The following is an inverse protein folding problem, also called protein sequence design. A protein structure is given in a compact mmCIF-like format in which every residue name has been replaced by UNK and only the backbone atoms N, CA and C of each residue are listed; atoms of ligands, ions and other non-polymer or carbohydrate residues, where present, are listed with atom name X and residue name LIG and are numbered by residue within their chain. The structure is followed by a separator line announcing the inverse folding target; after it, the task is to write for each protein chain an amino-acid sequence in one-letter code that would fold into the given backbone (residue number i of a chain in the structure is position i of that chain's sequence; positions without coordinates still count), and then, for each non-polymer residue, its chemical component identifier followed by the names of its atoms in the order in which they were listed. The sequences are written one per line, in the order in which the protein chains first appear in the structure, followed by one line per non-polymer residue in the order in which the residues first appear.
data_IF_328188591211
#
_entry.id   IF_328188591211
#
_cell.length_a   1.000
_cell.length_b   1.000
_cell.length_c   1.000
_cell.angle_alpha   90.00
_cell.angle_beta   90.00
_cell.angle_gamma   90.00
#
_symmetry.space_group_name_H-M   'P 1'
#
loop_
_entity.id
_entity.type
_entity.pdbx_description
1 polymer ?
2 non-polymer ?
3 non-polymer ?
4 water ?
#
# COMPACT_ATOMS: atom_id res chain seq x y z
N UNK A 2 -1.11 -14.39 23.51
CA UNK A 2 -1.72 -14.69 22.22
C UNK A 2 -1.57 -13.55 21.18
N UNK A 3 -1.15 -13.94 19.98
CA UNK A 3 -1.06 -13.01 18.84
C UNK A 3 -0.17 -11.81 19.15
N UNK A 4 1.00 -12.08 19.74
CA UNK A 4 1.91 -11.01 20.15
C UNK A 4 2.91 -10.73 19.04
N UNK A 5 2.94 -9.52 18.49
CA UNK A 5 3.90 -9.21 17.42
C UNK A 5 5.32 -9.11 17.94
N UNK A 6 6.26 -9.47 17.08
CA UNK A 6 7.68 -9.26 17.31
C UNK A 6 8.28 -8.60 16.08
N UNK A 7 9.45 -7.97 16.21
CA UNK A 7 10.05 -7.30 15.05
C UNK A 7 10.20 -8.19 13.82
N UNK A 8 10.33 -9.51 13.99
CA UNK A 8 10.44 -10.39 12.84
C UNK A 8 9.16 -10.45 12.01
N UNK A 9 8.03 -9.97 12.53
CA UNK A 9 6.81 -9.89 11.75
C UNK A 9 6.81 -8.73 10.76
N UNK A 10 7.83 -7.86 10.79
CA UNK A 10 8.00 -6.78 9.81
C UNK A 10 6.88 -5.75 9.83
N UNK A 11 6.25 -5.51 10.98
CA UNK A 11 5.23 -4.47 11.08
C UNK A 11 5.87 -3.09 11.19
N UNK A 12 5.45 -2.16 10.33
CA UNK A 12 5.98 -0.80 10.33
C UNK A 12 4.82 0.20 10.34
N UNK A 13 5.15 1.42 10.79
CA UNK A 13 4.17 2.49 10.97
C UNK A 13 4.73 3.81 10.50
N UNK A 14 3.93 4.61 9.81
CA UNK A 14 4.35 5.96 9.49
C UNK A 14 4.39 6.82 10.75
N UNK A 15 5.37 7.73 10.81
CA UNK A 15 5.38 8.70 11.90
C UNK A 15 4.09 9.50 11.94
N UNK A 16 3.50 9.76 10.77
CA UNK A 16 2.27 10.52 10.64
C UNK A 16 1.03 9.76 11.09
N UNK A 17 1.16 8.48 11.43
CA UNK A 17 -0.01 7.66 11.78
C UNK A 17 -0.31 7.81 13.26
N UNK A 18 0.50 7.18 14.12
CA UNK A 18 0.34 7.38 15.55
C UNK A 18 0.59 8.83 15.95
N UNK A 19 1.30 9.59 15.13
CA UNK A 19 1.53 10.99 15.39
C UNK A 19 0.45 11.94 14.92
N UNK A 20 -0.63 11.43 14.31
CA UNK A 20 -1.71 12.29 13.84
C UNK A 20 -2.39 13.01 15.01
N UNK A 21 -2.38 14.35 14.97
CA UNK A 21 -2.96 15.11 16.08
C UNK A 21 -4.47 15.19 16.05
N UNK A 22 -5.12 14.71 15.00
CA UNK A 22 -6.56 14.67 14.98
C UNK A 22 -7.26 15.81 14.28
N UNK A 23 -6.54 16.63 13.52
CA UNK A 23 -7.16 17.72 12.76
C UNK A 23 -7.79 17.15 11.49
N UNK A 24 -9.10 17.36 11.33
CA UNK A 24 -9.83 16.87 10.16
C UNK A 24 -10.50 18.07 9.49
N UNK A 25 -11.26 17.93 8.39
CA UNK A 25 -11.75 19.13 7.67
C UNK A 25 -12.62 20.04 8.52
N UNK A 26 -13.17 19.52 9.63
CA UNK A 26 -14.16 20.24 10.41
C UNK A 26 -13.73 20.41 11.86
N UNK A 27 -12.49 20.06 12.21
CA UNK A 27 -12.11 20.04 13.60
C UNK A 27 -10.64 20.27 13.88
N UNK A 28 -10.38 20.88 15.04
CA UNK A 28 -9.03 21.16 15.49
C UNK A 28 -8.40 19.91 16.12
N UNK A 29 -7.10 20.00 16.39
CA UNK A 29 -6.38 18.87 16.96
C UNK A 29 -6.96 18.48 18.31
N UNK A 30 -6.99 17.17 18.57
CA UNK A 30 -7.40 16.65 19.87
C UNK A 30 -6.24 16.05 20.66
N UNK A 31 -5.06 15.94 20.05
CA UNK A 31 -3.88 15.40 20.70
C UNK A 31 -2.69 16.30 20.42
N UNK A 32 -1.78 16.36 21.40
CA UNK A 32 -0.55 17.11 21.23
C UNK A 32 0.38 16.40 20.23
N UNK A 33 1.31 17.16 19.68
CA UNK A 33 2.27 16.59 18.75
C UNK A 33 3.17 15.61 19.47
N UNK A 34 3.52 14.53 18.78
CA UNK A 34 4.45 13.54 19.30
C UNK A 34 5.85 13.81 18.79
N UNK A 35 6.82 13.69 19.69
CA UNK A 35 8.21 13.69 19.28
C UNK A 35 8.48 12.37 18.54
N UNK A 36 9.06 12.40 17.33
CA UNK A 36 9.37 11.14 16.63
C UNK A 36 10.12 10.15 17.49
N UNK A 37 10.96 10.63 18.41
CA UNK A 37 11.69 9.74 19.30
C UNK A 37 10.74 8.95 20.19
N UNK A 38 9.68 9.59 20.69
CA UNK A 38 8.74 8.86 21.53
C UNK A 38 7.96 7.82 20.71
N UNK A 39 7.58 8.16 19.48
CA UNK A 39 6.86 7.19 18.65
C UNK A 39 7.72 5.96 18.39
N UNK A 40 9.00 6.17 18.07
CA UNK A 40 9.92 5.04 17.87
C UNK A 40 9.96 4.18 19.13
N UNK A 41 10.11 4.81 20.30
CA UNK A 41 10.19 4.05 21.54
C UNK A 41 8.92 3.27 21.81
N UNK A 42 7.76 3.93 21.70
CA UNK A 42 6.49 3.28 22.04
C UNK A 42 6.16 2.19 21.03
N UNK A 43 6.45 2.42 19.75
CA UNK A 43 6.17 1.39 18.75
C UNK A 43 7.07 0.18 18.95
N UNK A 44 8.33 0.38 19.32
CA UNK A 44 9.22 -0.73 19.60
C UNK A 44 8.70 -1.55 20.78
N UNK A 45 8.17 -0.88 21.80
CA UNK A 45 7.61 -1.58 22.95
C UNK A 45 6.42 -2.43 22.55
N UNK A 46 5.70 -2.05 21.49
CA UNK A 46 4.55 -2.82 21.03
C UNK A 46 4.96 -3.99 20.14
N UNK A 47 6.22 -4.08 19.75
CA UNK A 47 6.66 -5.14 18.88
C UNK A 47 6.81 -4.78 17.42
N UNK A 48 6.77 -3.49 17.09
CA UNK A 48 6.96 -3.07 15.71
C UNK A 48 8.40 -3.36 15.24
N UNK A 49 8.53 -3.46 13.93
CA UNK A 49 9.81 -3.64 13.24
C UNK A 49 10.45 -2.31 12.87
N UNK A 50 9.66 -1.30 12.51
CA UNK A 50 10.25 -0.04 12.12
C UNK A 50 9.22 1.04 11.86
N UNK A 51 9.70 2.17 11.34
CA UNK A 51 8.87 3.32 11.02
C UNK A 51 9.21 3.82 9.62
N UNK A 52 8.32 4.67 9.11
CA UNK A 52 8.49 5.37 7.84
C UNK A 52 8.22 6.85 8.08
N UNK A 53 8.61 7.69 7.11
CA UNK A 53 8.43 9.12 7.34
C UNK A 53 8.30 9.86 6.01
N UNK A 54 7.51 10.94 6.04
CA UNK A 54 7.69 12.03 5.10
C UNK A 54 8.84 12.92 5.57
N UNK A 55 9.52 13.56 4.63
CA UNK A 55 10.59 14.49 5.02
C UNK A 55 10.10 15.43 6.11
N UNK A 56 8.91 16.00 5.95
CA UNK A 56 8.41 17.03 6.84
C UNK A 56 7.85 16.48 8.14
N UNK A 57 7.70 15.15 8.26
CA UNK A 57 7.37 14.55 9.55
C UNK A 57 8.57 14.54 10.48
N UNK A 58 9.76 14.38 9.91
CA UNK A 58 10.99 14.20 10.66
C UNK A 58 11.73 15.52 10.85
N UNK A 59 11.74 16.36 9.83
CA UNK A 59 12.41 17.65 9.85
C UNK A 59 11.35 18.72 9.54
N UNK A 60 10.99 19.57 10.50
CA UNK A 60 9.97 20.59 10.23
C UNK A 60 10.31 21.42 9.00
N UNK A 61 9.31 21.66 8.15
CA UNK A 61 9.49 22.46 6.96
C UNK A 61 10.18 23.78 7.27
N UNK A 62 11.18 24.11 6.46
CA UNK A 62 11.92 25.34 6.64
C UNK A 62 13.06 25.27 7.61
N UNK A 63 13.45 24.07 8.04
CA UNK A 63 14.53 23.93 9.01
C UNK A 63 15.87 24.30 8.40
N UNK A 64 16.73 24.92 9.21
CA UNK A 64 18.11 25.15 8.82
C UNK A 64 18.86 23.82 8.77
N UNK A 65 20.01 23.83 8.10
CA UNK A 65 20.84 22.64 8.04
C UNK A 65 21.22 22.17 9.44
N UNK A 66 21.51 23.11 10.34
CA UNK A 66 21.88 22.76 11.70
C UNK A 66 20.73 22.09 12.44
N UNK A 67 19.53 22.62 12.31
CA UNK A 67 18.35 21.99 12.91
C UNK A 67 18.07 20.64 12.27
N UNK A 68 18.19 20.57 10.94
CA UNK A 68 17.97 19.33 10.22
C UNK A 68 18.90 18.23 10.72
N UNK A 69 20.19 18.56 10.89
CA UNK A 69 21.14 17.57 11.40
C UNK A 69 20.76 17.08 12.79
N UNK A 70 20.25 17.97 13.64
CA UNK A 70 19.95 17.59 15.01
C UNK A 70 18.70 16.73 15.09
N UNK A 71 17.70 17.01 14.25
CA UNK A 71 16.51 16.17 14.20
C UNK A 71 16.84 14.75 13.75
N UNK A 72 17.70 14.63 12.73
CA UNK A 72 18.06 13.30 12.25
C UNK A 72 18.91 12.58 13.28
N UNK A 73 19.81 13.30 13.96
CA UNK A 73 20.69 12.65 14.93
C UNK A 73 19.88 12.05 16.08
N UNK A 74 18.93 12.81 16.63
CA UNK A 74 18.07 12.25 17.69
C UNK A 74 17.27 11.05 17.20
N UNK A 75 16.73 11.15 15.98
CA UNK A 75 15.94 10.05 15.44
C UNK A 75 16.79 8.80 15.27
N UNK A 76 18.02 8.96 14.77
CA UNK A 76 18.90 7.80 14.60
C UNK A 76 19.25 7.18 15.95
N UNK A 77 19.43 8.00 16.99
CA UNK A 77 19.72 7.45 18.31
C UNK A 77 18.55 6.61 18.83
N UNK A 78 17.32 7.06 18.58
CA UNK A 78 16.16 6.26 19.01
C UNK A 78 16.07 4.96 18.23
N UNK A 79 16.38 4.99 16.93
CA UNK A 79 16.42 3.76 16.14
C UNK A 79 17.50 2.83 16.67
N UNK A 80 18.69 3.38 16.97
CA UNK A 80 19.79 2.56 17.47
C UNK A 80 19.46 1.95 18.82
N UNK A 81 18.75 2.69 19.68
CA UNK A 81 18.44 2.23 21.02
C UNK A 81 17.33 1.20 21.07
N UNK A 82 16.59 1.02 19.98
CA UNK A 82 15.45 0.11 19.93
C UNK A 82 15.61 -1.02 18.93
N UNK A 83 16.55 -0.94 18.00
CA UNK A 83 16.64 -1.90 16.93
C UNK A 83 15.65 -1.67 15.81
N UNK A 84 14.97 -0.53 15.81
CA UNK A 84 13.95 -0.24 14.82
C UNK A 84 14.61 0.15 13.50
N UNK A 85 13.95 -0.19 12.40
CA UNK A 85 14.44 0.13 11.06
C UNK A 85 13.57 1.19 10.39
N UNK A 86 14.06 1.69 9.26
CA UNK A 86 13.33 2.63 8.41
C UNK A 86 13.28 2.07 6.99
N UNK A 87 12.33 1.18 6.68
CA UNK A 87 12.33 0.53 5.36
C UNK A 87 11.80 1.40 4.23
N UNK A 88 11.15 2.51 4.53
CA UNK A 88 10.49 3.29 3.48
C UNK A 88 10.46 4.74 3.92
N UNK A 89 10.60 5.64 2.95
CA UNK A 89 10.43 7.06 3.16
C UNK A 89 9.67 7.65 1.97
N UNK A 90 9.23 8.89 2.13
CA UNK A 90 8.41 9.55 1.12
C UNK A 90 8.55 11.05 1.31
N UNK A 91 8.02 11.80 0.35
CA UNK A 91 8.08 13.26 0.34
C UNK A 91 6.70 13.84 0.62
N UNK A 92 6.64 14.89 1.43
CA UNK A 92 5.38 15.62 1.55
C UNK A 92 5.31 16.62 0.40
N UNK A 93 4.51 16.27 -0.61
CA UNK A 93 4.23 17.16 -1.73
C UNK A 93 2.76 17.58 -1.75
N UNK A 94 2.18 17.75 -0.56
CA UNK A 94 0.75 18.04 -0.50
C UNK A 94 0.31 18.99 0.62
N UNK A 95 1.08 19.18 1.69
CA UNK A 95 0.62 20.03 2.79
C UNK A 95 0.82 21.51 2.50
N UNK A 96 2.02 21.88 2.07
CA UNK A 96 2.34 23.30 1.90
C UNK A 96 1.45 23.92 0.81
N UNK A 97 0.98 25.15 1.00
CA UNK A 97 0.13 25.78 -0.04
C UNK A 97 0.75 25.85 -1.43
N UNK A 98 2.08 25.85 -1.55
CA UNK A 98 2.68 25.91 -2.88
C UNK A 98 2.25 24.72 -3.72
N UNK A 99 1.88 23.61 -3.09
CA UNK A 99 1.50 22.40 -3.80
C UNK A 99 -0.01 22.31 -4.05
N UNK A 100 -0.72 23.45 -3.99
CA UNK A 100 -2.17 23.39 -4.07
C UNK A 100 -2.68 22.84 -5.41
N UNK A 101 -1.90 22.95 -6.49
CA UNK A 101 -2.28 22.34 -7.75
C UNK A 101 -1.38 21.15 -8.10
N UNK A 102 -0.62 20.65 -7.14
CA UNK A 102 0.23 19.49 -7.38
C UNK A 102 1.70 19.80 -7.16
N UNK A 103 2.48 18.72 -7.16
CA UNK A 103 3.92 18.80 -7.18
C UNK A 103 4.43 18.49 -8.57
N UNK A 104 4.61 17.21 -8.88
CA UNK A 104 5.15 16.84 -10.20
C UNK A 104 4.27 17.29 -11.36
N UNK A 105 2.96 17.48 -11.17
CA UNK A 105 2.09 17.91 -12.27
C UNK A 105 1.42 19.26 -12.01
N UNK A 106 1.98 20.08 -11.13
CA UNK A 106 1.50 21.45 -10.97
C UNK A 106 1.52 22.18 -12.31
N UNK A 107 0.51 23.02 -12.56
CA UNK A 107 0.55 23.80 -13.78
C UNK A 107 1.76 24.72 -13.82
N UNK A 108 2.16 25.27 -12.67
CA UNK A 108 3.33 26.13 -12.61
C UNK A 108 4.61 25.30 -12.73
N UNK A 109 5.41 25.61 -13.75
CA UNK A 109 6.63 24.85 -14.00
C UNK A 109 7.62 24.99 -12.84
N UNK A 110 7.75 26.19 -12.27
CA UNK A 110 8.71 26.36 -11.19
C UNK A 110 8.33 25.55 -9.95
N UNK A 111 7.04 25.28 -9.74
CA UNK A 111 6.63 24.41 -8.65
C UNK A 111 7.03 22.96 -8.93
N UNK A 112 6.88 22.51 -10.18
CA UNK A 112 7.28 21.16 -10.54
C UNK A 112 8.78 20.95 -10.31
N UNK A 113 9.59 21.94 -10.66
CA UNK A 113 11.04 21.84 -10.43
C UNK A 113 11.35 21.80 -8.93
N UNK A 114 10.67 22.62 -8.13
CA UNK A 114 10.83 22.58 -6.69
C UNK A 114 10.42 21.22 -6.11
N UNK A 115 9.29 20.66 -6.58
CA UNK A 115 8.87 19.35 -6.11
C UNK A 115 9.96 18.31 -6.33
N UNK A 116 10.63 18.35 -7.48
CA UNK A 116 11.68 17.37 -7.74
C UNK A 116 12.88 17.60 -6.83
N UNK A 117 13.27 18.86 -6.62
CA UNK A 117 14.41 19.12 -5.76
C UNK A 117 14.11 18.68 -4.32
N UNK A 118 12.89 18.94 -3.84
CA UNK A 118 12.49 18.50 -2.50
C UNK A 118 12.53 16.99 -2.38
N UNK A 119 12.06 16.29 -3.40
CA UNK A 119 12.08 14.83 -3.38
C UNK A 119 13.50 14.30 -3.39
N UNK A 120 14.35 14.82 -4.28
CA UNK A 120 15.73 14.32 -4.38
C UNK A 120 16.47 14.48 -3.05
N UNK A 121 16.29 15.63 -2.39
CA UNK A 121 16.92 15.84 -1.09
C UNK A 121 16.53 14.73 -0.10
N UNK A 122 15.26 14.33 -0.11
CA UNK A 122 14.84 13.30 0.83
C UNK A 122 15.20 11.89 0.38
N UNK A 123 15.38 11.66 -0.92
CA UNK A 123 15.90 10.36 -1.35
C UNK A 123 17.28 10.11 -0.74
N UNK A 124 18.15 11.13 -0.76
CA UNK A 124 19.46 10.99 -0.13
C UNK A 124 19.32 10.60 1.33
N UNK A 125 18.43 11.28 2.06
CA UNK A 125 18.26 10.98 3.48
C UNK A 125 17.71 9.57 3.67
N UNK A 126 16.75 9.18 2.83
CA UNK A 126 16.15 7.85 2.92
C UNK A 126 17.21 6.77 2.76
N UNK A 127 18.10 6.92 1.77
CA UNK A 127 19.20 5.97 1.59
C UNK A 127 20.11 5.96 2.81
N UNK A 128 20.42 7.14 3.34
CA UNK A 128 21.22 7.22 4.56
C UNK A 128 20.62 6.39 5.69
N UNK A 129 19.29 6.41 5.84
CA UNK A 129 18.62 5.70 6.93
C UNK A 129 18.28 4.26 6.58
N UNK A 130 18.69 3.78 5.42
CA UNK A 130 18.55 2.38 5.06
C UNK A 130 17.28 1.99 4.35
N UNK A 131 16.50 2.95 3.86
CA UNK A 131 15.23 2.62 3.24
C UNK A 131 15.44 1.92 1.90
N UNK A 132 14.63 0.89 1.65
CA UNK A 132 14.68 0.15 0.40
C UNK A 132 13.64 0.60 -0.61
N UNK A 133 12.61 1.31 -0.15
CA UNK A 133 11.52 1.77 -1.00
C UNK A 133 11.27 3.25 -0.75
N UNK A 134 11.07 3.99 -1.83
CA UNK A 134 10.73 5.41 -1.75
C UNK A 134 9.35 5.57 -2.36
N UNK A 135 8.37 5.98 -1.55
CA UNK A 135 6.98 6.02 -1.99
C UNK A 135 6.63 7.42 -2.50
N UNK A 136 5.80 7.47 -3.53
CA UNK A 136 5.22 8.70 -4.04
C UNK A 136 3.69 8.59 -3.99
N UNK A 137 3.06 9.44 -3.18
CA UNK A 137 1.62 9.60 -3.16
C UNK A 137 1.30 10.96 -3.74
N UNK A 138 0.81 10.99 -4.97
CA UNK A 138 0.51 12.24 -5.65
C UNK A 138 -0.84 12.79 -5.27
N UNK A 139 -1.03 13.10 -3.99
CA UNK A 139 -2.33 13.52 -3.48
C UNK A 139 -2.84 14.82 -4.06
N UNK A 140 -1.96 15.70 -4.52
CA UNK A 140 -2.42 16.95 -5.11
C UNK A 140 -2.47 16.92 -6.64
N UNK A 141 -2.11 15.80 -7.27
CA UNK A 141 -2.05 15.72 -8.72
C UNK A 141 -3.46 15.40 -9.22
N UNK A 142 -4.09 16.35 -9.89
CA UNK A 142 -5.46 16.12 -10.34
C UNK A 142 -6.19 17.44 -10.52
N UNK A 143 -7.49 17.42 -10.22
CA UNK A 143 -8.32 18.58 -10.56
C UNK A 143 -9.68 18.49 -9.88
N UNK A 144 -10.31 19.66 -9.72
CA UNK A 144 -11.73 19.75 -9.38
C UNK A 144 -12.58 20.09 -10.60
N UNK A 145 -11.98 20.48 -11.71
CA UNK A 145 -12.71 20.92 -12.88
C UNK A 145 -11.97 20.51 -14.15
N UNK A 146 -12.70 20.48 -15.26
CA UNK A 146 -12.19 19.83 -16.47
C UNK A 146 -11.14 20.64 -17.21
N UNK A 147 -11.29 21.97 -17.25
CA UNK A 147 -10.36 22.80 -17.98
C UNK A 147 -9.04 23.02 -17.28
N UNK A 148 -8.99 22.78 -15.97
CA UNK A 148 -7.85 23.11 -15.13
C UNK A 148 -6.65 22.23 -15.39
N UNK A 149 -6.85 21.02 -15.93
CA UNK A 149 -5.78 20.04 -16.01
C UNK A 149 -5.96 19.27 -17.32
N UNK A 150 -5.04 19.45 -18.26
CA UNK A 150 -4.99 18.58 -19.42
C UNK A 150 -4.26 17.32 -18.99
N UNK A 151 -4.97 16.19 -18.95
CA UNK A 151 -4.40 15.00 -18.31
C UNK A 151 -3.28 14.41 -19.14
N UNK A 152 -3.34 14.50 -20.47
CA UNK A 152 -2.23 14.00 -21.28
C UNK A 152 -0.96 14.80 -21.01
N UNK A 153 -1.08 16.13 -20.96
CA UNK A 153 0.07 16.96 -20.56
C UNK A 153 0.53 16.61 -19.15
N UNK A 154 -0.41 16.42 -18.23
CA UNK A 154 -0.03 16.10 -16.86
C UNK A 154 0.71 14.76 -16.79
N UNK A 155 0.26 13.77 -17.55
CA UNK A 155 0.95 12.48 -17.56
C UNK A 155 2.33 12.60 -18.18
N UNK A 156 2.49 13.47 -19.19
CA UNK A 156 3.83 13.77 -19.69
C UNK A 156 4.73 14.30 -18.59
N UNK A 157 4.21 15.27 -17.81
CA UNK A 157 5.00 15.85 -16.72
C UNK A 157 5.28 14.81 -15.64
N UNK A 158 4.31 13.93 -15.37
CA UNK A 158 4.50 12.89 -14.36
C UNK A 158 5.57 11.89 -14.79
N UNK A 159 5.55 11.49 -16.06
CA UNK A 159 6.59 10.61 -16.58
C UNK A 159 7.95 11.28 -16.53
N UNK A 160 7.99 12.57 -16.88
CA UNK A 160 9.24 13.31 -16.82
C UNK A 160 9.82 13.28 -15.41
N UNK A 161 8.98 13.55 -14.41
CA UNK A 161 9.44 13.58 -13.03
C UNK A 161 9.97 12.22 -12.59
N UNK A 162 9.21 11.16 -12.82
CA UNK A 162 9.67 9.84 -12.36
C UNK A 162 10.90 9.40 -13.13
N UNK A 163 11.01 9.74 -14.42
CA UNK A 163 12.21 9.41 -15.18
C UNK A 163 13.44 10.11 -14.62
N UNK A 164 13.31 11.41 -14.28
CA UNK A 164 14.42 12.14 -13.67
C UNK A 164 14.84 11.51 -12.34
N UNK A 165 13.87 11.09 -11.54
CA UNK A 165 14.18 10.45 -10.27
C UNK A 165 14.92 9.13 -10.48
N UNK A 166 14.50 8.35 -11.50
CA UNK A 166 15.20 7.14 -11.84
C UNK A 166 16.60 7.40 -12.35
N UNK A 167 16.77 8.42 -13.19
CA UNK A 167 18.10 8.85 -13.59
C UNK A 167 18.95 9.22 -12.37
N UNK A 168 18.34 9.91 -11.39
CA UNK A 168 19.10 10.32 -10.22
C UNK A 168 19.60 9.12 -9.41
N UNK A 169 18.70 8.19 -9.07
CA UNK A 169 19.13 7.07 -8.24
C UNK A 169 20.14 6.20 -8.98
N UNK A 170 20.01 6.08 -10.31
CA UNK A 170 20.99 5.29 -11.06
C UNK A 170 22.33 6.01 -11.12
N UNK A 171 22.33 7.33 -11.22
CA UNK A 171 23.59 8.08 -11.25
C UNK A 171 24.32 8.01 -9.91
N UNK A 172 23.58 7.86 -8.82
CA UNK A 172 24.16 7.78 -7.49
C UNK A 172 24.50 6.35 -7.08
N UNK A 173 24.10 5.35 -7.86
CA UNK A 173 24.33 3.97 -7.48
C UNK A 173 23.47 3.48 -6.34
N UNK A 174 22.35 4.14 -6.09
CA UNK A 174 21.47 3.76 -5.01
C UNK A 174 20.70 2.48 -5.38
N UNK A 175 20.43 1.65 -4.37
CA UNK A 175 19.66 0.43 -4.58
C UNK A 175 18.17 0.60 -4.25
N UNK A 176 17.76 1.81 -3.87
CA UNK A 176 16.37 2.04 -3.52
C UNK A 176 15.48 1.99 -4.77
N UNK A 177 14.23 1.56 -4.59
CA UNK A 177 13.26 1.52 -5.67
C UNK A 177 12.07 2.40 -5.29
N UNK A 178 11.28 2.76 -6.31
CA UNK A 178 10.14 3.66 -6.12
C UNK A 178 8.84 2.87 -6.12
N UNK A 179 7.86 3.36 -5.36
CA UNK A 179 6.53 2.75 -5.31
C UNK A 179 5.49 3.86 -5.37
N UNK A 180 4.61 3.78 -6.36
CA UNK A 180 3.53 4.77 -6.50
C UNK A 180 2.33 4.30 -5.69
N UNK A 181 1.81 5.18 -4.84
CA UNK A 181 0.64 4.89 -4.01
C UNK A 181 -0.59 5.49 -4.67
N UNK A 182 -1.49 4.69 -5.22
CA UNK A 182 -2.70 5.26 -5.84
C UNK A 182 -3.73 5.68 -4.82
N UNK A 183 -4.56 6.64 -5.23
CA UNK A 183 -5.73 7.09 -4.48
C UNK A 183 -6.67 7.70 -5.52
N UNK A 184 -7.96 7.42 -5.47
CA UNK A 184 -8.83 7.89 -6.57
C UNK A 184 -9.25 9.35 -6.44
N UNK A 185 -9.33 9.83 -5.20
CA UNK A 185 -9.79 11.19 -4.92
C UNK A 185 -9.43 11.50 -3.48
N UNK A 186 -9.52 12.80 -3.15
CA UNK A 186 -9.34 13.42 -1.84
C UNK A 186 -7.84 13.52 -1.52
N UNK A 187 -7.28 14.73 -1.48
CA UNK A 187 -7.97 16.01 -1.44
C UNK A 187 -8.37 16.63 -2.79
N UNK A 188 -7.86 16.15 -3.92
CA UNK A 188 -8.35 16.64 -5.20
C UNK A 188 -9.66 15.94 -5.56
N UNK A 189 -10.49 16.62 -6.34
CA UNK A 189 -11.75 16.04 -6.76
C UNK A 189 -11.58 14.73 -7.49
N UNK A 190 -10.56 14.65 -8.35
CA UNK A 190 -10.11 13.41 -8.94
C UNK A 190 -8.60 13.44 -8.95
N UNK A 191 -7.96 12.35 -8.55
CA UNK A 191 -6.50 12.27 -8.51
C UNK A 191 -6.03 11.44 -9.70
N UNK A 192 -4.90 11.85 -10.29
CA UNK A 192 -4.30 11.11 -11.39
C UNK A 192 -3.73 9.79 -10.88
N UNK A 193 -3.71 8.79 -11.78
CA UNK A 193 -3.36 7.41 -11.44
C UNK A 193 -4.21 6.91 -10.27
N UNK A 194 -5.53 6.84 -10.44
CA UNK A 194 -6.44 6.71 -9.29
C UNK A 194 -6.53 5.33 -8.66
N UNK A 195 -6.02 4.29 -9.33
CA UNK A 195 -6.12 2.92 -8.84
C UNK A 195 -4.81 2.19 -9.11
N UNK A 196 -4.70 1.00 -8.52
CA UNK A 196 -3.56 0.11 -8.76
C UNK A 196 -3.36 -0.10 -10.25
N UNK A 197 -4.45 -0.30 -10.99
CA UNK A 197 -4.33 -0.55 -12.42
C UNK A 197 -3.73 0.63 -13.16
N UNK A 198 -4.20 1.85 -12.87
CA UNK A 198 -3.69 3.03 -13.58
C UNK A 198 -2.22 3.25 -13.29
N UNK A 199 -1.79 3.00 -12.04
CA UNK A 199 -0.38 3.13 -11.69
C UNK A 199 0.48 2.06 -12.38
N UNK A 200 0.02 0.81 -12.37
CA UNK A 200 0.76 -0.24 -13.07
C UNK A 200 0.93 0.08 -14.55
N UNK A 201 -0.13 0.60 -15.18
CA UNK A 201 -0.07 0.90 -16.61
C UNK A 201 0.88 2.06 -16.89
N UNK A 202 0.85 3.07 -16.03
CA UNK A 202 1.74 4.21 -16.17
C UNK A 202 3.20 3.79 -16.07
N UNK A 203 3.52 2.87 -15.17
CA UNK A 203 4.90 2.46 -14.95
C UNK A 203 5.50 1.86 -16.21
N UNK A 204 4.68 1.17 -17.00
CA UNK A 204 5.18 0.49 -18.18
C UNK A 204 5.66 1.46 -19.26
N UNK A 205 5.30 2.75 -19.15
CA UNK A 205 5.74 3.80 -20.06
C UNK A 205 6.93 4.59 -19.53
N UNK A 206 7.45 4.24 -18.37
CA UNK A 206 8.63 4.91 -17.84
C UNK A 206 9.88 4.36 -18.53
N UNK A 207 10.95 5.17 -18.47
CA UNK A 207 12.17 4.79 -19.19
C UNK A 207 12.82 3.56 -18.59
N UNK A 208 12.77 3.41 -17.27
CA UNK A 208 13.36 2.28 -16.56
C UNK A 208 12.29 1.61 -15.71
N UNK A 209 11.34 0.89 -16.33
CA UNK A 209 10.18 0.40 -15.57
C UNK A 209 10.54 -0.47 -14.39
N UNK A 210 11.70 -1.14 -14.43
CA UNK A 210 12.08 -2.06 -13.36
C UNK A 210 12.31 -1.35 -12.03
N UNK A 211 12.47 -0.03 -12.05
CA UNK A 211 12.73 0.71 -10.83
C UNK A 211 11.46 1.10 -10.09
N UNK A 212 10.28 0.83 -10.65
CA UNK A 212 9.03 1.35 -10.11
C UNK A 212 8.01 0.24 -9.90
N UNK A 213 7.35 0.27 -8.76
CA UNK A 213 6.25 -0.62 -8.46
C UNK A 213 5.12 0.17 -7.83
N UNK A 214 4.19 -0.51 -7.16
CA UNK A 214 3.08 0.15 -6.50
C UNK A 214 3.18 -0.05 -4.99
N UNK A 215 2.57 0.90 -4.26
CA UNK A 215 2.34 0.82 -2.82
C UNK A 215 0.84 0.97 -2.61
N UNK A 216 0.07 -0.09 -2.86
CA UNK A 216 -1.40 0.03 -2.74
C UNK A 216 -1.83 0.14 -1.28
N UNK A 217 -2.93 0.86 -1.08
CA UNK A 217 -3.49 1.02 0.25
C UNK A 217 -4.90 0.45 0.29
N UNK A 218 -5.19 -0.36 1.32
CA UNK A 218 -6.50 -1.01 1.45
C UNK A 218 -7.62 -0.02 1.19
N UNK A 219 -7.63 1.07 1.97
CA UNK A 219 -8.75 2.00 1.94
C UNK A 219 -8.88 2.73 0.61
N UNK A 220 -7.76 2.95 -0.09
CA UNK A 220 -7.82 3.74 -1.32
C UNK A 220 -8.51 2.99 -2.45
N UNK A 221 -8.18 1.71 -2.64
CA UNK A 221 -8.89 0.96 -3.67
C UNK A 221 -10.35 0.80 -3.31
N UNK A 222 -10.66 0.68 -2.02
CA UNK A 222 -12.04 0.57 -1.59
C UNK A 222 -12.81 1.87 -1.73
N UNK A 223 -12.13 3.02 -1.79
CA UNK A 223 -12.80 4.28 -2.10
C UNK A 223 -13.33 4.31 -3.52
N UNK A 224 -12.82 3.44 -4.39
CA UNK A 224 -13.37 3.25 -5.72
C UNK A 224 -14.27 2.02 -5.79
N UNK A 225 -14.58 1.42 -4.63
CA UNK A 225 -15.43 0.25 -4.62
C UNK A 225 -14.77 -0.99 -5.15
N UNK A 226 -13.45 -1.00 -5.25
CA UNK A 226 -12.74 -2.11 -5.87
C UNK A 226 -12.39 -3.18 -4.83
N UNK A 227 -12.13 -4.38 -5.34
CA UNK A 227 -11.71 -5.51 -4.52
C UNK A 227 -10.22 -5.41 -4.27
N UNK A 228 -9.83 -5.11 -3.04
CA UNK A 228 -8.40 -4.86 -2.78
C UNK A 228 -7.59 -6.14 -2.96
N UNK A 229 -7.99 -7.30 -2.41
CA UNK A 229 -7.22 -8.52 -2.72
C UNK A 229 -7.06 -8.76 -4.22
N UNK A 230 -8.08 -8.49 -5.04
CA UNK A 230 -7.93 -8.68 -6.48
C UNK A 230 -6.85 -7.78 -7.05
N UNK A 231 -6.83 -6.50 -6.63
CA UNK A 231 -5.82 -5.58 -7.11
C UNK A 231 -4.42 -5.96 -6.68
N UNK A 232 -4.27 -6.43 -5.44
CA UNK A 232 -2.99 -6.94 -4.97
C UNK A 232 -2.54 -8.14 -5.80
N UNK A 233 -3.50 -9.02 -6.13
CA UNK A 233 -3.16 -10.16 -6.98
C UNK A 233 -2.63 -9.70 -8.33
N UNK A 234 -3.24 -8.67 -8.93
CA UNK A 234 -2.72 -8.19 -10.21
C UNK A 234 -1.36 -7.55 -10.04
N UNK A 235 -1.14 -6.83 -8.93
CA UNK A 235 0.17 -6.26 -8.68
C UNK A 235 1.23 -7.35 -8.51
N UNK A 236 0.92 -8.41 -7.77
CA UNK A 236 1.84 -9.53 -7.63
C UNK A 236 2.08 -10.22 -8.95
N UNK A 237 1.01 -10.39 -9.74
CA UNK A 237 1.13 -11.02 -11.05
C UNK A 237 2.09 -10.26 -11.93
N UNK A 238 2.11 -8.93 -11.82
CA UNK A 238 3.01 -8.09 -12.60
C UNK A 238 4.41 -7.97 -11.98
N UNK A 239 4.64 -8.56 -10.81
CA UNK A 239 5.91 -8.41 -10.12
C UNK A 239 6.17 -7.03 -9.55
N UNK A 240 5.12 -6.31 -9.17
CA UNK A 240 5.25 -4.90 -8.79
C UNK A 240 4.78 -4.57 -7.38
N UNK A 241 4.52 -5.55 -6.52
CA UNK A 241 4.12 -5.24 -5.14
C UNK A 241 5.38 -4.98 -4.31
N UNK A 242 5.86 -3.73 -4.38
CA UNK A 242 7.10 -3.36 -3.72
C UNK A 242 6.90 -3.05 -2.24
N UNK A 243 5.67 -2.70 -1.86
CA UNK A 243 5.34 -2.21 -0.53
C UNK A 243 3.82 -2.23 -0.46
N UNK A 244 3.27 -2.14 0.75
CA UNK A 244 1.81 -2.14 0.89
C UNK A 244 1.43 -1.33 2.13
N UNK A 245 0.30 -0.62 2.03
CA UNK A 245 -0.30 0.11 3.16
C UNK A 245 -1.52 -0.65 3.65
N UNK A 246 -1.51 -1.05 4.92
CA UNK A 246 -2.61 -1.76 5.54
C UNK A 246 -3.41 -0.85 6.44
N UNK A 247 -4.74 -0.88 6.28
CA UNK A 247 -5.65 -0.09 7.13
C UNK A 247 -7.08 -0.60 6.87
N UNK A 248 -8.06 0.16 7.34
CA UNK A 248 -9.45 -0.19 7.17
C UNK A 248 -10.27 0.97 6.64
N UNK A 249 -11.36 0.62 5.95
CA UNK A 249 -12.20 1.57 5.24
C UNK A 249 -13.59 0.97 5.13
N UNK A 250 -14.62 1.78 5.40
CA UNK A 250 -16.01 1.34 5.23
C UNK A 250 -16.56 1.90 3.93
N UNK A 251 -16.16 1.27 2.83
CA UNK A 251 -16.80 1.54 1.55
C UNK A 251 -16.42 2.88 0.94
N UNK A 252 -17.34 3.40 0.14
CA UNK A 252 -17.07 4.52 -0.75
C UNK A 252 -17.44 5.79 0.00
N UNK A 253 -16.44 6.47 0.52
CA UNK A 253 -16.59 7.70 1.30
C UNK A 253 -15.18 8.29 1.44
N UNK A 254 -15.06 9.35 2.23
CA UNK A 254 -13.76 9.96 2.55
C UNK A 254 -12.78 8.89 3.02
N UNK A 255 -11.49 9.17 2.91
CA UNK A 255 -10.42 8.25 3.28
C UNK A 255 -10.35 8.14 4.81
N UNK A 256 -10.80 6.99 5.35
CA UNK A 256 -10.99 6.87 6.80
C UNK A 256 -9.70 6.53 7.53
N UNK A 257 -8.84 5.71 6.90
CA UNK A 257 -7.58 5.29 7.53
C UNK A 257 -7.83 4.65 8.91
N UNK A 258 -8.84 3.79 9.00
CA UNK A 258 -9.08 3.03 10.23
C UNK A 258 -7.95 2.03 10.46
N UNK A 259 -7.87 1.51 11.68
CA UNK A 259 -6.84 0.49 11.93
C UNK A 259 -7.11 -0.76 11.10
N UNK A 260 -6.03 -1.49 10.78
CA UNK A 260 -6.19 -2.68 9.96
C UNK A 260 -7.04 -3.72 10.67
N UNK A 261 -7.93 -4.36 9.91
CA UNK A 261 -8.92 -5.26 10.43
C UNK A 261 -10.28 -4.62 10.59
N UNK A 262 -10.30 -3.32 10.91
CA UNK A 262 -11.55 -2.59 10.88
C UNK A 262 -11.97 -2.37 9.42
N UNK A 263 -13.17 -1.86 9.23
CA UNK A 263 -13.72 -1.73 7.90
C UNK A 263 -14.18 -3.08 7.36
N UNK A 264 -13.62 -3.48 6.21
CA UNK A 264 -14.04 -4.71 5.54
C UNK A 264 -13.21 -5.86 6.09
N UNK A 265 -13.77 -6.56 7.08
CA UNK A 265 -13.03 -7.61 7.77
C UNK A 265 -12.74 -8.79 6.84
N UNK A 266 -13.72 -9.21 6.04
CA UNK A 266 -13.45 -10.37 5.19
C UNK A 266 -12.43 -10.05 4.10
N UNK A 267 -12.43 -8.82 3.57
CA UNK A 267 -11.39 -8.45 2.62
C UNK A 267 -10.02 -8.44 3.29
N UNK A 268 -9.97 -8.10 4.58
CA UNK A 268 -8.70 -8.19 5.30
C UNK A 268 -8.24 -9.63 5.41
N UNK A 269 -9.19 -10.56 5.66
CA UNK A 269 -8.87 -11.98 5.69
C UNK A 269 -8.30 -12.45 4.36
N UNK A 270 -9.00 -12.15 3.26
CA UNK A 270 -8.53 -12.59 1.94
C UNK A 270 -7.22 -11.91 1.56
N UNK A 271 -7.01 -10.68 2.00
CA UNK A 271 -5.74 -10.00 1.76
C UNK A 271 -4.59 -10.75 2.43
N UNK A 272 -4.73 -11.02 3.74
CA UNK A 272 -3.66 -11.72 4.46
C UNK A 272 -3.43 -13.10 3.87
N UNK A 273 -4.51 -13.81 3.52
CA UNK A 273 -4.37 -15.10 2.87
C UNK A 273 -3.51 -15.00 1.61
N UNK A 274 -3.74 -13.95 0.81
CA UNK A 274 -2.98 -13.77 -0.44
C UNK A 274 -1.53 -13.39 -0.15
N UNK A 275 -1.29 -12.43 0.74
CA UNK A 275 0.09 -12.02 1.00
C UNK A 275 0.92 -13.19 1.50
N UNK A 276 0.36 -14.00 2.40
CA UNK A 276 1.10 -15.13 2.96
C UNK A 276 1.29 -16.25 1.95
N UNK A 277 0.25 -16.53 1.15
CA UNK A 277 0.38 -17.61 0.17
C UNK A 277 1.32 -17.24 -0.97
N UNK A 278 1.41 -15.95 -1.32
CA UNK A 278 2.35 -15.49 -2.34
C UNK A 278 3.75 -15.31 -1.80
N UNK A 279 3.94 -15.34 -0.49
CA UNK A 279 5.25 -15.10 0.08
C UNK A 279 5.73 -13.68 0.00
N UNK A 280 4.81 -12.71 0.10
CA UNK A 280 5.20 -11.31 0.13
C UNK A 280 6.21 -11.09 1.26
N UNK A 281 7.35 -10.50 0.92
CA UNK A 281 8.46 -10.39 1.85
C UNK A 281 8.71 -8.95 2.30
N UNK A 282 7.89 -8.00 1.89
CA UNK A 282 8.09 -6.62 2.25
C UNK A 282 7.51 -6.25 3.59
N UNK A 283 7.65 -4.99 3.98
CA UNK A 283 7.04 -4.53 5.24
C UNK A 283 5.54 -4.70 5.25
N UNK A 284 5.00 -5.05 6.41
CA UNK A 284 3.57 -4.96 6.69
C UNK A 284 3.35 -3.59 7.31
N UNK A 285 3.17 -2.58 6.45
CA UNK A 285 3.11 -1.18 6.83
C UNK A 285 1.67 -0.74 7.08
N UNK A 286 1.46 -0.02 8.18
CA UNK A 286 0.14 0.52 8.51
C UNK A 286 0.14 2.01 8.24
N UNK A 287 -0.72 2.42 7.32
CA UNK A 287 -1.03 3.82 7.07
C UNK A 287 -2.43 4.04 7.64
N UNK A 288 -2.50 4.43 8.90
CA UNK A 288 -3.78 4.54 9.58
C UNK A 288 -3.74 5.75 10.49
N UNK A 289 -4.91 6.15 10.96
CA UNK A 289 -5.05 7.28 11.86
C UNK A 289 -5.88 6.83 13.06
N UNK A 290 -5.32 6.77 14.25
CA UNK A 290 -6.17 6.55 15.43
C UNK A 290 -7.23 7.62 15.49
N UNK A 291 -8.51 7.24 15.59
CA UNK A 291 -9.58 8.25 15.54
C UNK A 291 -9.33 9.37 16.55
N UNK A 292 -9.75 10.58 16.18
CA UNK A 292 -9.44 11.73 17.02
C UNK A 292 -10.22 11.70 18.34
N UNK A 293 -11.17 10.78 18.51
CA UNK A 293 -11.81 10.55 19.80
C UNK A 293 -10.82 10.07 20.86
N UNK A 294 -9.65 9.58 20.46
CA UNK A 294 -8.77 8.83 21.36
C UNK A 294 -7.73 9.74 21.99
N UNK A 295 -7.32 9.40 23.22
CA UNK A 295 -6.13 9.98 23.81
C UNK A 295 -4.92 9.12 23.44
N UNK A 296 -3.74 9.41 24.02
CA UNK A 296 -2.56 8.66 23.62
C UNK A 296 -2.66 7.18 23.97
N UNK A 297 -3.31 6.83 25.08
CA UNK A 297 -3.53 5.41 25.37
C UNK A 297 -4.33 4.74 24.25
N UNK A 298 -5.34 5.44 23.72
CA UNK A 298 -6.09 4.89 22.59
C UNK A 298 -5.28 4.82 21.31
N UNK A 299 -4.36 5.77 21.12
CA UNK A 299 -3.43 5.70 19.99
C UNK A 299 -2.67 4.38 20.02
N UNK A 300 -2.08 4.02 21.17
CA UNK A 300 -1.25 2.82 21.20
C UNK A 300 -2.11 1.56 21.16
N UNK A 301 -3.33 1.63 21.72
CA UNK A 301 -4.24 0.50 21.60
C UNK A 301 -4.63 0.26 20.14
N UNK A 302 -4.85 1.34 19.40
CA UNK A 302 -5.21 1.22 17.99
C UNK A 302 -4.06 0.66 17.17
N UNK A 303 -2.83 1.13 17.43
CA UNK A 303 -1.66 0.57 16.75
C UNK A 303 -1.47 -0.90 17.10
N UNK A 304 -1.63 -1.26 18.37
CA UNK A 304 -1.52 -2.66 18.74
C UNK A 304 -2.56 -3.51 18.03
N UNK A 305 -3.78 -2.98 17.87
CA UNK A 305 -4.83 -3.72 17.19
C UNK A 305 -4.51 -3.99 15.73
N UNK A 306 -3.83 -3.06 15.06
CA UNK A 306 -3.37 -3.29 13.68
C UNK A 306 -2.61 -4.60 13.57
N UNK A 307 -1.61 -4.77 14.44
CA UNK A 307 -0.74 -5.93 14.36
C UNK A 307 -1.45 -7.18 14.82
N UNK A 308 -2.25 -7.07 15.88
CA UNK A 308 -3.02 -8.20 16.38
C UNK A 308 -3.95 -8.75 15.31
N UNK A 309 -4.68 -7.86 14.63
CA UNK A 309 -5.62 -8.33 13.62
C UNK A 309 -4.89 -9.00 12.47
N UNK A 310 -3.73 -8.49 12.07
CA UNK A 310 -2.98 -9.19 11.03
C UNK A 310 -2.62 -10.60 11.49
N UNK A 311 -2.15 -10.75 12.73
CA UNK A 311 -1.72 -12.06 13.20
C UNK A 311 -2.91 -13.01 13.38
N UNK A 312 -4.06 -12.52 13.85
CA UNK A 312 -5.23 -13.42 13.93
C UNK A 312 -5.62 -13.90 12.54
N UNK A 313 -5.69 -12.99 11.58
CA UNK A 313 -6.09 -13.35 10.22
C UNK A 313 -5.08 -14.29 9.58
N UNK A 314 -3.79 -14.09 9.85
CA UNK A 314 -2.76 -15.01 9.38
C UNK A 314 -3.00 -16.42 9.89
N UNK A 315 -3.33 -16.56 11.18
CA UNK A 315 -3.63 -17.86 11.74
C UNK A 315 -4.83 -18.51 11.05
N UNK A 316 -5.93 -17.76 10.93
CA UNK A 316 -7.15 -18.33 10.37
C UNK A 316 -7.01 -18.66 8.88
N UNK A 317 -6.29 -17.82 8.12
CA UNK A 317 -6.08 -18.13 6.71
C UNK A 317 -5.21 -19.36 6.54
N UNK A 318 -4.17 -19.51 7.36
CA UNK A 318 -3.33 -20.69 7.29
C UNK A 318 -4.13 -21.95 7.64
N UNK A 319 -5.00 -21.85 8.66
CA UNK A 319 -5.83 -22.99 9.04
C UNK A 319 -6.80 -23.35 7.92
N UNK A 320 -7.33 -22.32 7.23
CA UNK A 320 -8.23 -22.56 6.11
C UNK A 320 -7.51 -23.35 5.02
N UNK A 321 -6.31 -22.90 4.63
CA UNK A 321 -5.62 -23.53 3.50
C UNK A 321 -5.09 -24.93 3.85
N UNK A 322 -4.80 -25.18 5.13
CA UNK A 322 -4.27 -26.48 5.57
C UNK A 322 -5.35 -27.51 5.88
N UNK A 323 -6.61 -27.10 5.90
CA UNK A 323 -7.70 -27.99 6.29
C UNK A 323 -7.97 -28.98 5.15
N UNK A 324 -7.83 -30.29 5.36
CA UNK A 324 -8.11 -31.23 4.26
C UNK A 324 -9.51 -31.10 3.69
N UNK A 325 -10.49 -30.69 4.50
CA UNK A 325 -11.84 -30.50 4.00
C UNK A 325 -11.92 -29.30 3.07
N UNK A 326 -11.12 -28.27 3.33
CA UNK A 326 -11.05 -27.13 2.42
C UNK A 326 -10.34 -27.52 1.13
N UNK A 327 -9.25 -28.29 1.23
CA UNK A 327 -8.55 -28.74 0.03
C UNK A 327 -9.46 -29.59 -0.85
N UNK A 328 -10.29 -30.42 -0.23
CA UNK A 328 -11.30 -31.17 -0.99
C UNK A 328 -12.30 -30.22 -1.66
N UNK A 329 -12.76 -29.19 -0.94
CA UNK A 329 -13.72 -28.25 -1.51
C UNK A 329 -13.09 -27.46 -2.66
N UNK A 330 -11.81 -27.11 -2.53
CA UNK A 330 -11.13 -26.42 -3.62
C UNK A 330 -11.07 -27.29 -4.87
N UNK A 331 -10.84 -28.58 -4.71
CA UNK A 331 -10.90 -29.51 -5.84
C UNK A 331 -12.32 -29.62 -6.38
N UNK A 332 -13.33 -29.66 -5.49
CA UNK A 332 -14.72 -29.74 -5.94
C UNK A 332 -15.10 -28.54 -6.77
N UNK A 333 -14.49 -27.38 -6.50
CA UNK A 333 -14.76 -26.14 -7.22
C UNK A 333 -13.81 -25.93 -8.39
N UNK A 334 -12.96 -26.92 -8.68
CA UNK A 334 -12.02 -26.91 -9.80
C UNK A 334 -11.01 -25.77 -9.74
N UNK A 335 -10.60 -25.37 -8.53
CA UNK A 335 -9.45 -24.47 -8.44
C UNK A 335 -8.17 -25.13 -8.97
N UNK A 336 -8.09 -26.46 -8.91
CA UNK A 336 -6.96 -27.15 -9.53
C UNK A 336 -6.97 -26.97 -11.04
N UNK A 337 -8.16 -27.01 -11.67
CA UNK A 337 -8.24 -26.81 -13.12
C UNK A 337 -7.91 -25.38 -13.52
N UNK A 338 -8.31 -24.42 -12.69
CA UNK A 338 -7.98 -23.02 -12.96
C UNK A 338 -6.47 -22.81 -13.10
N UNK A 339 -5.68 -23.60 -12.36
CA UNK A 339 -4.22 -23.46 -12.38
C UNK A 339 -3.57 -24.18 -13.55
N UNK A 340 -4.33 -24.92 -14.36
CA UNK A 340 -3.74 -25.65 -15.48
C UNK A 340 -3.85 -24.83 -16.76
N UNK A 341 -2.83 -24.86 -17.61
CA UNK A 341 -2.93 -24.16 -18.90
C UNK A 341 -4.17 -24.57 -19.68
N UNK A 342 -4.78 -23.58 -20.34
CA UNK A 342 -5.96 -23.85 -21.15
C UNK A 342 -5.61 -24.66 -22.40
N UNK A 343 -4.49 -24.35 -23.03
CA UNK A 343 -4.18 -24.97 -24.32
C UNK A 343 -2.66 -25.07 -24.48
N UNK A 344 -2.03 -25.84 -23.58
CA UNK A 344 -0.62 -26.13 -23.74
C UNK A 344 -0.36 -26.97 -24.97
N UNK A 345 -1.40 -27.60 -25.52
CA UNK A 345 -1.26 -28.33 -26.79
C UNK A 345 -1.13 -27.40 -27.99
N UNK A 346 -1.40 -26.11 -27.82
CA UNK A 346 -1.18 -25.14 -28.87
C UNK A 346 -2.45 -24.82 -29.66
N UNK A 347 -2.33 -23.75 -30.45
CA UNK A 347 -3.49 -23.21 -31.17
C UNK A 347 -4.03 -24.21 -32.18
N UNK A 348 -3.16 -24.83 -32.99
CA UNK A 348 -3.67 -25.73 -34.02
C UNK A 348 -4.36 -26.94 -33.41
N UNK A 349 -3.80 -27.48 -32.33
CA UNK A 349 -4.44 -28.60 -31.64
C UNK A 349 -5.80 -28.18 -31.09
N UNK A 350 -5.90 -26.97 -30.55
CA UNK A 350 -7.19 -26.48 -30.07
C UNK A 350 -8.19 -26.35 -31.20
N UNK A 351 -7.76 -25.82 -32.35
CA UNK A 351 -8.65 -25.68 -33.50
C UNK A 351 -9.12 -27.04 -34.01
N UNK A 352 -8.31 -28.07 -33.87
CA UNK A 352 -8.61 -29.42 -34.36
C UNK A 352 -9.31 -30.29 -33.33
N UNK A 353 -9.48 -29.79 -32.11
CA UNK A 353 -10.06 -30.56 -31.01
C UNK A 353 -11.58 -30.44 -31.07
N UNK A 354 -12.24 -31.49 -31.57
CA UNK A 354 -13.70 -31.45 -31.64
C UNK A 354 -14.36 -31.42 -30.27
N UNK A 355 -13.68 -31.90 -29.22
CA UNK A 355 -14.25 -31.82 -27.89
C UNK A 355 -14.28 -30.39 -27.36
N UNK A 356 -13.60 -29.45 -28.01
CA UNK A 356 -13.64 -28.05 -27.61
C UNK A 356 -14.75 -27.26 -28.29
N UNK A 357 -15.49 -27.86 -29.22
CA UNK A 357 -16.54 -27.11 -29.89
C UNK A 357 -17.61 -28.01 -30.51
N UNK A 358 -17.25 -28.66 -31.63
CA UNK A 358 -18.24 -29.43 -32.38
C UNK A 358 -18.90 -30.50 -31.52
N UNK A 359 -18.14 -31.10 -30.61
CA UNK A 359 -18.65 -32.18 -29.76
C UNK A 359 -18.64 -31.82 -28.28
N UNK A 360 -18.59 -30.53 -27.96
CA UNK A 360 -18.61 -30.12 -26.56
C UNK A 360 -20.05 -30.11 -26.06
N UNK A 361 -20.30 -30.88 -25.00
CA UNK A 361 -21.63 -30.96 -24.40
C UNK A 361 -21.78 -29.75 -23.49
N UNK A 362 -22.34 -28.68 -24.04
CA UNK A 362 -22.42 -27.41 -23.32
C UNK A 362 -23.44 -27.50 -22.19
N UNK A 363 -24.45 -28.36 -22.35
CA UNK A 363 -25.49 -28.50 -21.32
C UNK A 363 -24.97 -29.28 -20.12
N UNK A 364 -24.15 -30.30 -20.36
CA UNK A 364 -23.60 -31.06 -19.24
C UNK A 364 -22.62 -30.20 -18.44
N UNK A 365 -21.80 -29.41 -19.13
CA UNK A 365 -20.90 -28.50 -18.43
C UNK A 365 -21.68 -27.47 -17.63
N UNK A 366 -22.74 -26.91 -18.22
CA UNK A 366 -23.50 -25.86 -17.53
C UNK A 366 -24.17 -26.40 -16.28
N UNK A 367 -24.52 -27.68 -16.27
CA UNK A 367 -25.20 -28.28 -15.12
C UNK A 367 -24.27 -28.51 -13.94
N UNK A 368 -22.94 -28.50 -14.15
CA UNK A 368 -22.00 -28.74 -13.07
C UNK A 368 -22.01 -27.56 -12.11
N UNK A 369 -22.46 -27.76 -10.89
CA UNK A 369 -22.39 -26.69 -9.90
C UNK A 369 -20.96 -26.36 -9.53
N UNK A 370 -20.71 -25.09 -9.23
CA UNK A 370 -19.35 -24.69 -8.90
C UNK A 370 -18.99 -24.97 -7.44
N UNK A 371 -19.99 -25.22 -6.59
CA UNK A 371 -19.79 -25.51 -5.16
C UNK A 371 -19.07 -24.37 -4.44
N UNK A 372 -19.24 -23.13 -4.93
CA UNK A 372 -18.55 -22.00 -4.31
C UNK A 372 -19.14 -21.62 -2.96
N UNK A 373 -20.43 -21.83 -2.73
CA UNK A 373 -21.02 -21.39 -1.46
C UNK A 373 -20.57 -22.25 -0.30
N UNK A 374 -20.48 -23.57 -0.49
CA UNK A 374 -19.92 -24.42 0.56
C UNK A 374 -18.48 -24.06 0.85
N UNK A 375 -17.66 -23.84 -0.19
CA UNK A 375 -16.29 -23.39 0.01
C UNK A 375 -16.25 -22.09 0.81
N UNK A 376 -17.11 -21.14 0.47
CA UNK A 376 -17.08 -19.87 1.19
C UNK A 376 -17.57 -19.99 2.63
N UNK A 377 -18.48 -20.91 2.91
CA UNK A 377 -18.89 -21.08 4.30
C UNK A 377 -17.80 -21.77 5.12
N UNK A 378 -17.03 -22.67 4.52
CA UNK A 378 -15.85 -23.17 5.21
C UNK A 378 -14.86 -22.04 5.50
N UNK A 379 -14.72 -21.10 4.55
CA UNK A 379 -13.86 -19.95 4.80
C UNK A 379 -14.41 -19.08 5.93
N UNK A 380 -15.72 -18.89 5.96
CA UNK A 380 -16.33 -18.12 7.04
C UNK A 380 -16.14 -18.81 8.38
N UNK A 381 -16.39 -20.13 8.42
CA UNK A 381 -16.18 -20.88 9.66
C UNK A 381 -14.75 -20.74 10.15
N UNK A 382 -13.78 -20.83 9.23
CA UNK A 382 -12.38 -20.69 9.65
C UNK A 382 -12.07 -19.29 10.16
N UNK A 383 -12.56 -18.26 9.47
CA UNK A 383 -12.33 -16.90 9.93
C UNK A 383 -12.85 -16.70 11.35
N UNK A 384 -14.05 -17.21 11.62
CA UNK A 384 -14.72 -17.02 12.91
C UNK A 384 -14.30 -18.02 13.97
N UNK A 385 -13.42 -18.96 13.64
CA UNK A 385 -13.07 -19.99 14.62
C UNK A 385 -14.27 -20.84 14.99
N UNK A 386 -15.13 -21.12 14.02
CA UNK A 386 -16.37 -21.86 14.22
C UNK A 386 -16.35 -23.16 13.43
N UNK A 387 -15.21 -23.84 13.41
CA UNK A 387 -15.13 -25.17 12.82
C UNK A 387 -15.44 -26.21 13.90
N UNK A 388 -14.61 -27.23 14.01
CA UNK A 388 -14.88 -28.31 14.94
C UNK A 388 -14.77 -27.91 16.39
#
# INVERSE_FOLDING_TARGET
MNYQPTPEDRFTFGLWTVGWQGRDPFGDATRRALDPVESVRRLAELGAHGVTFHDDDLIPFGSSDSEREEHVKRFRQALDDTGMKVPMATTNLFTHPVFKDGGFTANDRDVRRYALRKTIRNIDLAVELGAETYVAWGGREGAESGGAKDVRDALDRMKEAFDLLGEYVTSQGYDIRFAIEPKPNEPRGDILLPTVGHALAFIERLERPELYGVNPEVGHEQMAGLNFPHGIAQALWAGKLFHIDLNGQNGIKYDQDLRFGAGDLRAAFWLVDLLESAGYSGPRHFDFKPPRTEDFDGVWASAAGCMRNYLILKERAAAFRADPEVQEALRASRLDELARPTAADGLQALLDDRSAFEEFDVDAAAARGMAFERLDQLAMDHLLGARG
#
